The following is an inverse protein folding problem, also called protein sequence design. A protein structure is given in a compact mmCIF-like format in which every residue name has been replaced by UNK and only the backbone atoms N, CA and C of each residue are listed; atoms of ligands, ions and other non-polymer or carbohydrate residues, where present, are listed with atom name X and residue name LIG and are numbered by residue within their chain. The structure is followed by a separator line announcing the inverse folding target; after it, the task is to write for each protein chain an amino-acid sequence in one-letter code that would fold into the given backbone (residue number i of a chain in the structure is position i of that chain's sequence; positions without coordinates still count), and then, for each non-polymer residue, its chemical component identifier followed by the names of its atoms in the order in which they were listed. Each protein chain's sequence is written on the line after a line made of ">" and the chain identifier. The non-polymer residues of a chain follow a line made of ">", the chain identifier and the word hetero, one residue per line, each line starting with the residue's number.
data_IF_461266698974
#
_entry.id   IF_461266698974
#
_cell.length_a   1.000
_cell.length_b   1.000
_cell.length_c   1.000
_cell.angle_alpha   90.00
_cell.angle_beta   90.00
_cell.angle_gamma   90.00
#
_symmetry.space_group_name_H-M   'P 1'
#
loop_
_entity.id
_entity.type
_entity.pdbx_description
1 polymer ?
#
# COMPACT_ATOMS: atom_id res chain seq x y z
N UNK A 1 19.34 7.21 -5.45
CA UNK A 1 18.79 5.36 -4.25
C UNK A 1 17.45 5.83 -4.36
N UNK A 2 16.05 5.05 -4.85
CA UNK A 2 14.67 5.35 -4.39
C UNK A 2 14.69 5.27 -2.73
N UNK A 3 13.45 6.11 -2.68
CA UNK A 3 13.65 6.46 -1.03
C UNK A 3 13.06 5.71 -0.24
N UNK A 4 12.81 4.87 -0.85
CA UNK A 4 12.43 3.30 0.06
C UNK A 4 13.48 2.57 0.79
N UNK A 5 14.64 2.85 -0.06
CA UNK A 5 15.89 2.10 0.91
C UNK A 5 16.84 2.79 2.13
N UNK A 6 15.99 2.09 3.23
CA UNK A 6 16.37 2.74 4.69
C UNK A 6 16.79 2.27 5.63
N UNK A 7 17.05 2.18 6.29
CA UNK A 7 17.37 1.24 7.80
C UNK A 7 16.19 1.48 8.70
N UNK A 8 15.57 2.26 9.07
CA UNK A 8 14.51 2.57 10.05
C UNK A 8 12.96 1.99 9.37
N UNK A 9 12.36 1.33 10.61
CA UNK A 9 11.56 0.61 9.88
C UNK A 9 10.14 1.87 9.75
N UNK A 10 9.74 1.83 8.62
CA UNK A 10 8.74 2.82 7.22
C UNK A 10 7.56 2.60 7.98
N UNK A 11 6.78 3.99 8.30
CA UNK A 11 5.32 4.12 8.63
C UNK A 11 4.48 4.23 7.19
N UNK A 12 3.60 3.24 6.63
CA UNK A 12 2.57 3.63 6.01
C UNK A 12 1.32 3.60 6.06
N UNK A 13 0.30 5.05 6.03
CA UNK A 13 -0.85 4.91 6.11
C UNK A 13 -1.50 4.56 5.50
N UNK A 14 -2.08 2.90 5.86
CA UNK A 14 -3.24 2.58 4.88
C UNK A 14 -4.30 3.05 4.33
N UNK A 15 -4.71 3.45 3.02
CA UNK A 15 -5.68 3.94 2.84
C UNK A 15 -5.67 5.60 2.88
N UNK A 16 -4.27 6.04 3.56
CA UNK A 16 -4.25 7.00 4.82
C UNK A 16 -4.18 6.62 5.94
N UNK A 17 -4.95 7.22 6.84
CA UNK A 17 -5.51 7.15 7.71
C UNK A 17 -7.05 6.45 8.53
N UNK A 18 -7.30 5.51 7.66
CA UNK A 18 -8.69 5.10 7.69
C UNK A 18 -9.06 4.74 8.66
N UNK A 19 -8.41 4.41 9.88
CA UNK A 19 -8.74 4.22 11.43
C UNK A 19 -9.61 5.34 11.60
N UNK A 20 -9.49 6.48 10.77
CA UNK A 20 -9.82 8.24 11.47
C UNK A 20 -10.49 8.66 10.56
N UNK A 21 -10.20 8.62 8.78
CA UNK A 21 -10.70 9.54 8.31
C UNK A 21 -10.88 8.69 7.14
N UNK A 22 -12.14 9.54 6.31
CA UNK A 22 -12.51 8.74 4.95
C UNK A 22 -11.13 7.76 4.38
N UNK A 23 -11.69 6.34 4.04
CA UNK A 23 -10.47 5.43 3.52
C UNK A 23 -10.31 6.82 2.08
N UNK A 24 -8.78 6.22 1.68
CA UNK A 24 -8.66 6.94 0.21
C UNK A 24 -9.30 8.03 0.26
N UNK A 25 -9.07 9.17 1.06
CA UNK A 25 -9.17 10.67 0.51
C UNK A 25 -8.12 11.71 1.07
N UNK A 26 -8.45 12.37 -0.02
CA UNK A 26 -6.92 13.35 0.36
C UNK A 26 -6.54 13.61 1.60
N UNK A 27 -7.96 14.12 2.46
CA UNK A 27 -7.71 14.38 4.09
C UNK A 27 -6.88 13.13 4.71
N UNK A 28 -7.57 12.00 4.37
CA UNK A 28 -6.79 10.50 4.80
C UNK A 28 -5.16 10.78 4.88
N UNK A 29 -4.65 11.50 3.59
CA UNK A 29 -3.34 10.92 3.21
C UNK A 29 -2.86 12.16 4.32
N UNK A 30 -3.14 13.27 3.59
CA UNK A 30 -2.87 14.25 4.68
C UNK A 30 -1.96 14.27 6.03
N UNK A 31 -3.39 13.87 7.19
CA UNK A 31 -3.52 13.87 8.00
C UNK A 31 -2.39 12.44 8.94
N UNK A 32 -2.29 11.17 7.57
CA UNK A 32 -1.62 10.60 7.92
C UNK A 32 -0.04 10.96 8.00
N UNK A 33 0.50 11.75 7.08
CA UNK A 33 1.66 12.73 6.88
C UNK A 33 1.88 13.52 8.15
N UNK A 34 0.67 14.45 8.58
CA UNK A 34 1.24 15.03 9.88
C UNK A 34 1.03 14.13 11.07
N UNK A 35 0.56 12.88 10.63
CA UNK A 35 0.65 12.10 12.01
C UNK A 35 2.16 11.16 12.16
N UNK A 36 3.06 12.15 11.02
CA UNK A 36 4.18 11.50 11.23
C UNK A 36 4.29 10.08 10.38
N UNK A 37 3.68 9.67 9.45
CA UNK A 37 3.99 8.16 8.28
C UNK A 37 5.16 8.83 7.60
N UNK A 38 5.59 8.26 7.08
CA UNK A 38 6.60 8.31 6.14
C UNK A 38 5.80 8.16 4.86
N UNK A 39 4.71 7.67 4.52
CA UNK A 39 3.92 7.86 3.27
C UNK A 39 3.00 7.41 3.88
N UNK A 40 1.90 7.12 2.30
CA UNK A 40 0.76 6.49 2.04
C UNK A 40 0.69 5.00 1.29
N UNK A 41 -0.33 4.42 1.72
CA UNK A 41 -0.51 3.52 0.64
C UNK A 41 -2.12 3.68 0.14
N UNK A 42 -2.30 3.06 -1.18
CA UNK A 42 -3.30 3.97 -1.67
C UNK A 42 -3.81 2.72 -2.63
N UNK A 43 -5.11 2.18 -3.25
CA UNK A 43 -5.48 1.39 -4.04
C UNK A 43 -5.99 2.46 -5.33
N UNK A 44 -5.88 2.05 -6.10
CA UNK A 44 -6.21 2.45 -7.57
C UNK A 44 -7.28 1.29 -9.02
N UNK A 45 -7.88 2.19 -9.59
CA UNK A 45 -8.81 1.33 -10.37
C UNK A 45 -9.02 2.63 -11.99
N UNK A 46 -9.17 2.02 -13.15
CA UNK A 46 -9.51 2.74 -13.98
C UNK A 46 -11.05 2.93 -14.37
N UNK A 47 -11.15 4.46 -14.47
CA UNK A 47 -12.56 4.84 -14.60
C UNK A 47 -12.98 4.18 -16.43
N UNK A 48 -14.30 4.52 -16.19
CA UNK A 48 -14.91 4.30 -18.30
C UNK A 48 -14.05 5.11 -19.24
N UNK A 49 -13.71 6.40 -18.62
CA UNK A 49 -13.36 7.12 -19.78
C UNK A 49 -11.53 7.24 -19.13
N UNK A 50 -10.90 6.40 -18.72
CA UNK A 50 -9.46 6.11 -18.86
C UNK A 50 -8.95 7.06 -17.85
N UNK A 51 -9.64 7.62 -16.47
CA UNK A 51 -8.86 8.11 -15.59
C UNK A 51 -8.54 7.07 -14.69
N UNK A 52 -7.03 7.51 -13.57
CA UNK A 52 -7.04 6.17 -12.42
C UNK A 52 -7.51 7.53 -11.35
N UNK A 53 -8.43 6.22 -10.82
CA UNK A 53 -8.91 7.08 -9.32
C UNK A 53 -8.68 6.08 -8.32
N UNK A 54 -9.10 6.57 -6.80
CA UNK A 54 -8.20 6.13 -5.81
C UNK A 54 -9.57 5.59 -4.78
N UNK A 55 -9.60 4.48 -5.37
CA UNK A 55 -10.92 3.45 -4.36
C UNK A 55 -10.22 2.09 -4.19
N UNK A 56 -10.66 1.37 -2.98
CA UNK A 56 -10.45 0.08 -2.76
C UNK A 56 -11.17 -0.73 -3.47
N UNK A 57 -12.67 -0.84 -3.15
CA UNK A 57 -13.35 -2.19 -3.90
C UNK A 57 -14.01 -1.50 -5.08
N UNK A 58 -14.44 -2.55 -5.87
CA UNK A 58 -14.88 -2.53 -7.25
C UNK A 58 -15.71 -2.08 -7.65
N UNK A 59 -16.79 -1.01 -6.33
CA UNK A 59 -18.06 -0.36 -6.60
C UNK A 59 -17.39 0.80 -5.22
N UNK A 60 -18.14 1.57 -5.75
CA UNK A 60 -18.02 2.64 -4.61
C UNK A 60 -19.07 2.87 -3.87
N UNK A 61 -20.06 2.04 -3.50
CA UNK A 61 -21.20 1.46 -2.77
C UNK A 61 -20.71 1.62 -0.90
N UNK A 62 -20.16 1.05 -0.95
CA UNK A 62 -19.61 0.94 0.54
C UNK A 62 -19.11 1.89 1.27
N UNK A 63 -18.51 3.03 0.82
CA UNK A 63 -17.33 4.34 0.93
C UNK A 63 -17.52 5.17 0.67
N UNK A 64 -19.16 5.38 -0.05
CA UNK A 64 -19.86 7.10 -0.34
C UNK A 64 -21.16 6.52 -0.58
N UNK A 65 -21.89 7.90 -0.75
CA UNK A 65 -23.89 7.76 -0.72
C UNK A 65 -23.91 7.55 -2.35
N UNK A 66 -23.02 7.29 -3.43
CA UNK A 66 -23.57 6.54 -4.51
C UNK A 66 -22.85 5.33 -4.56
N UNK A 67 -24.07 4.60 -5.43
CA UNK A 67 -23.93 3.01 -6.04
C UNK A 67 -23.28 3.21 -7.34
N UNK A 68 -22.51 2.03 -8.11
CA UNK A 68 -21.95 1.41 -9.13
C UNK A 68 -20.56 1.31 -9.20
N UNK A 69 -20.09 0.77 -10.41
CA UNK A 69 -18.77 0.25 -10.76
C UNK A 69 -17.87 1.51 -11.09
N UNK A 70 -16.88 1.37 -10.53
CA UNK A 70 -16.09 2.51 -11.34
C UNK A 70 -15.40 2.60 -12.71
N UNK A 71 -15.65 1.55 -13.54
CA UNK A 71 -15.26 0.94 -14.61
C UNK A 71 -16.05 1.50 -15.56
N UNK A 72 -17.67 0.93 -15.06
CA UNK A 72 -18.86 1.91 -15.34
C UNK A 72 -19.28 3.38 -15.67
N UNK A 73 -18.10 4.29 -15.21
CA UNK A 73 -18.50 5.58 -14.49
C UNK A 73 -17.50 6.11 -15.12
N UNK A 74 -18.05 7.37 -15.42
CA UNK A 74 -17.16 8.59 -15.54
C UNK A 74 -16.11 9.15 -14.64
N UNK A 75 -15.12 9.97 -14.79
CA UNK A 75 -14.60 10.59 -14.31
C UNK A 75 -15.51 12.09 -13.07
N UNK A 76 -16.47 12.30 -14.30
CA UNK A 76 -17.40 13.61 -13.82
C UNK A 76 -18.75 13.29 -12.82
N UNK A 77 -18.75 11.84 -13.38
CA UNK A 77 -19.93 11.19 -12.54
C UNK A 77 -19.51 10.23 -11.26
N UNK A 78 -18.35 10.18 -11.17
CA UNK A 78 -17.52 9.54 -10.04
C UNK A 78 -16.84 10.99 -8.82
N UNK A 79 -16.96 12.09 -9.17
CA UNK A 79 -16.92 12.86 -8.37
C UNK A 79 -17.98 13.97 -7.43
N UNK A 80 -19.19 12.78 -8.29
CA UNK A 80 -20.19 13.57 -7.54
C UNK A 80 -20.21 12.80 -5.96
N UNK A 81 -19.91 11.72 -5.50
CA UNK A 81 -20.07 10.75 -4.46
C UNK A 81 -18.97 11.24 -3.30
N UNK A 82 -19.98 11.57 -2.54
CA UNK A 82 -19.31 11.86 -0.86
C UNK A 82 -18.85 10.94 -0.13
N UNK A 83 -16.99 10.64 -0.06
CA UNK A 83 -16.51 9.98 1.25
C UNK A 83 -16.90 10.02 2.44
N UNK A 84 -17.39 11.37 2.33
CA UNK A 84 -17.49 11.18 4.23
C UNK A 84 -16.75 12.82 4.43
N UNK A 85 -17.33 13.47 5.63
CA UNK A 85 -16.38 15.05 5.78
C UNK A 85 -15.79 15.93 4.65
N UNK A 86 -16.99 15.68 4.01
CA UNK A 86 -17.37 16.50 2.54
C UNK A 86 -15.79 16.47 1.28
N UNK A 87 -15.11 14.61 1.52
CA UNK A 87 -14.15 14.45 1.06
C UNK A 87 -15.42 13.63 -0.49
N UNK A 88 -13.91 14.08 -1.72
CA UNK A 88 -14.70 13.36 -3.09
C UNK A 88 -13.76 12.39 -3.01
N UNK A 89 -13.96 11.34 -4.21
CA UNK A 89 -12.87 10.36 -4.56
C UNK A 89 -11.86 10.99 -5.75
N UNK A 90 -10.43 10.95 -5.07
CA UNK A 90 -9.70 11.22 -5.82
C UNK A 90 -8.85 10.79 -6.72
N UNK A 91 -8.42 11.71 -7.74
CA UNK A 91 -7.47 11.23 -8.66
C UNK A 91 -6.07 10.33 -8.43
N UNK A 92 -5.11 10.02 -8.52
CA UNK A 92 -4.22 9.49 -8.36
C UNK A 92 -2.92 11.08 -8.89
N UNK A 93 -3.50 12.08 -10.29
CA UNK A 93 -2.99 12.98 -9.99
C UNK A 93 -2.83 13.64 -9.19
N UNK A 94 -4.01 14.43 -8.18
CA UNK A 94 -4.61 14.67 -6.86
C UNK A 94 -3.74 14.49 -5.67
N UNK A 95 -3.54 12.93 -6.08
CA UNK A 95 -2.58 12.74 -4.47
C UNK A 95 -0.98 13.27 -5.10
N UNK A 96 -0.45 13.20 -5.57
CA UNK A 96 0.68 13.91 -6.51
C UNK A 96 0.68 15.03 -6.42
N UNK A 97 -0.01 15.72 -6.13
CA UNK A 97 -0.54 17.35 -5.81
C UNK A 97 -0.37 17.67 -4.87
N UNK A 98 -1.20 17.01 -4.16
CA UNK A 98 -1.30 17.18 -2.62
C UNK A 98 -0.13 16.66 -1.54
N UNK A 99 0.01 15.95 -1.53
CA UNK A 99 1.29 14.95 -0.81
C UNK A 99 2.79 15.85 -1.14
N UNK A 100 3.21 15.94 0.26
CA UNK A 100 4.46 16.58 0.25
C UNK A 100 5.74 15.78 -1.19
N UNK A 101 6.69 16.19 -1.54
CA UNK A 101 7.51 15.27 -2.69
C UNK A 101 8.42 14.37 -1.83
N UNK A 102 8.55 14.48 -0.73
CA UNK A 102 9.22 13.59 -0.15
C UNK A 102 8.32 12.28 0.67
N UNK A 103 6.99 12.13 0.95
CA UNK A 103 6.24 11.36 1.19
C UNK A 103 6.24 9.96 0.06
N UNK A 104 6.58 9.18 0.86
CA UNK A 104 6.39 7.95 0.38
C UNK A 104 5.14 7.21 0.11
N UNK A 105 4.90 6.96 -1.93
CA UNK A 105 3.25 6.30 -2.27
C UNK A 105 3.21 4.78 -2.40
N UNK A 106 2.60 4.14 -1.70
CA UNK A 106 2.31 2.70 -1.98
C UNK A 106 1.48 2.13 -2.75
N UNK A 107 1.31 2.53 -4.65
CA UNK A 107 0.00 2.27 -5.57
C UNK A 107 -0.19 0.85 -5.30
N UNK A 108 -1.56 0.14 -4.39
CA UNK A 108 -1.88 -1.08 -5.02
C UNK A 108 -2.59 -1.08 -6.01
N UNK A 109 -2.05 -2.05 -7.23
CA UNK A 109 -2.94 -2.10 -8.47
C UNK A 109 -3.67 -2.96 -8.47
N UNK A 110 -5.19 -2.39 -8.55
CA UNK A 110 -6.53 -3.44 -8.25
C UNK A 110 -6.67 -4.33 -10.11
N UNK A 111 -6.39 -3.23 -10.61
CA UNK A 111 -6.95 -3.31 -12.26
C UNK A 111 -5.49 -3.30 -13.63
N UNK A 112 -5.19 -4.63 -13.59
CA UNK A 112 -4.01 -4.44 -14.51
C UNK A 112 -4.21 -3.73 -16.24
N UNK A 113 -5.43 -2.87 -16.50
CA UNK A 113 -5.85 -2.19 -17.32
C UNK A 113 -4.77 -0.73 -16.80
N UNK A 114 -5.08 -0.76 -15.68
CA UNK A 114 -4.61 1.09 -14.99
C UNK A 114 -3.35 0.93 -15.20
N UNK A 115 -1.94 0.03 -15.56
CA UNK A 115 -0.83 -0.41 -14.70
C UNK A 115 -0.05 1.19 -15.50
N UNK A 116 -0.21 0.62 -17.38
CA UNK A 116 0.53 1.85 -18.24
C UNK A 116 -0.47 3.59 -17.76
N UNK A 117 -1.73 4.00 -17.32
CA UNK A 117 -1.78 5.06 -17.26
C UNK A 117 -1.07 5.40 -15.66
N UNK A 118 -1.41 4.82 -14.82
CA UNK A 118 -0.41 4.72 -13.43
C UNK A 118 0.66 5.35 -13.86
N UNK A 119 1.70 4.38 -14.16
CA UNK A 119 3.35 4.95 -14.90
C UNK A 119 3.22 6.22 -15.27
N UNK A 120 2.36 6.57 -16.75
CA UNK A 120 2.18 7.84 -17.01
C UNK A 120 2.14 9.02 -16.12
N UNK A 121 1.43 8.75 -15.24
CA UNK A 121 1.25 9.79 -13.82
C UNK A 121 2.40 9.63 -13.16
N UNK A 122 2.94 8.63 -12.67
CA UNK A 122 4.52 8.28 -11.72
C UNK A 122 5.26 9.50 -12.52
N UNK A 123 5.85 9.14 -14.05
CA UNK A 123 6.93 9.89 -14.38
C UNK A 123 6.43 11.30 -15.00
N UNK A 124 4.55 11.58 -15.06
CA UNK A 124 4.77 13.19 -15.24
C UNK A 124 4.84 14.19 -13.99
N UNK A 125 4.87 13.14 -12.93
CA UNK A 125 5.34 13.98 -11.40
C UNK A 125 6.41 13.74 -10.82
N UNK A 126 7.75 13.12 -11.73
CA UNK A 126 9.03 12.70 -12.03
C UNK A 126 9.21 11.91 -10.13
N UNK A 127 8.33 11.04 -9.78
CA UNK A 127 8.16 10.37 -8.76
C UNK A 127 8.26 9.09 -8.41
N UNK A 128 9.16 8.00 -9.58
CA UNK A 128 9.54 7.19 -9.65
C UNK A 128 10.47 6.65 -8.26
N UNK A 129 11.43 7.29 -8.34
CA UNK A 129 12.17 6.95 -6.72
C UNK A 129 11.16 6.93 -5.25
N UNK A 130 9.73 7.35 -5.28
CA UNK A 130 9.51 7.44 -4.03
C UNK A 130 7.96 6.61 -4.14
N UNK A 131 7.71 6.03 -5.73
CA UNK A 131 6.64 5.27 -5.68
C UNK A 131 7.03 3.88 -5.70
N UNK A 132 5.75 3.37 -5.09
CA UNK A 132 6.07 1.72 -4.91
C UNK A 132 4.89 1.12 -5.77
N UNK A 133 4.96 0.04 -6.64
CA UNK A 133 3.37 -0.80 -7.11
C UNK A 133 3.29 -1.66 -6.44
N UNK A 134 2.66 -1.77 -5.97
CA UNK A 134 2.23 -3.26 -4.85
C UNK A 134 1.04 -3.54 -6.12
N UNK A 135 0.83 -5.05 -5.82
CA UNK A 135 -0.54 -5.81 -6.25
C UNK A 135 -0.31 -7.44 -6.03
N UNK A 136 -1.63 -7.89 -5.73
CA UNK A 136 -2.03 -9.86 -5.46
C UNK A 136 -1.75 -10.00 -6.61
N UNK A 137 -1.72 -9.30 -7.99
CA UNK A 137 -2.22 -9.68 -9.64
C UNK A 137 -0.38 -9.73 -9.98
N UNK A 138 0.10 -10.83 -9.71
CA UNK A 138 1.56 -11.18 -10.46
C UNK A 138 1.70 -10.53 -11.90
N UNK A 139 0.38 -10.82 -12.94
CA UNK A 139 0.37 -10.05 -13.89
C UNK A 139 0.62 -8.66 -14.17
N UNK A 140 -0.21 -7.90 -13.40
CA UNK A 140 -0.21 -6.50 -13.36
C UNK A 140 1.38 -6.77 -12.60
N UNK A 141 1.77 -6.63 -11.73
CA UNK A 141 3.64 -6.32 -11.43
C UNK A 141 4.62 -6.75 -13.12
N UNK A 142 4.38 -7.98 -13.27
CA UNK A 142 5.28 -8.03 -14.88
C UNK A 142 4.71 -7.29 -15.27
N UNK A 143 3.57 -6.36 -15.85
CA UNK A 143 3.35 -5.91 -17.08
C UNK A 143 3.77 -4.58 -16.61
N UNK A 144 4.08 -3.70 -15.23
CA UNK A 144 4.60 -2.83 -14.22
C UNK A 144 6.17 -3.16 -14.94
N UNK A 145 6.73 -4.14 -14.63
CA UNK A 145 8.06 -3.83 -14.85
C UNK A 145 8.50 -3.90 -16.05
N UNK A 146 7.79 -4.66 -17.32
CA UNK A 146 7.87 -4.42 -18.21
C UNK A 146 7.93 -2.90 -18.75
N UNK A 147 7.30 -2.49 -18.42
CA UNK A 147 6.98 -0.84 -18.75
C UNK A 147 7.86 -0.13 -18.30
N UNK A 148 8.15 -0.07 -16.47
CA UNK A 148 9.27 0.47 -16.38
C UNK A 148 10.40 -0.62 -15.21
N UNK A 149 11.28 -0.11 -15.84
CA UNK A 149 12.52 -0.72 -15.03
C UNK A 149 13.34 -0.67 -13.43
N UNK A 150 12.73 0.82 -13.24
CA UNK A 150 13.32 1.18 -12.08
C UNK A 150 12.52 1.86 -10.56
N UNK A 151 11.00 1.38 -10.98
CA UNK A 151 9.85 1.40 -10.39
C UNK A 151 10.38 0.21 -9.15
N UNK A 152 9.97 0.88 -8.29
CA UNK A 152 10.03 -0.49 -6.51
C UNK A 152 8.43 -0.92 -6.74
N UNK A 153 8.92 -2.33 -6.57
CA UNK A 153 8.22 -3.57 -6.71
C UNK A 153 7.68 -3.92 -5.32
N UNK A 154 6.27 -4.11 -5.09
CA UNK A 154 6.00 -5.18 -3.67
C UNK A 154 5.02 -5.83 -4.20
N UNK A 155 5.23 -7.11 -3.86
CA UNK A 155 4.07 -8.49 -3.80
C UNK A 155 3.46 -8.54 -3.34
N UNK A 156 2.08 -8.58 -2.63
CA UNK A 156 0.73 -8.67 -2.04
C UNK A 156 0.66 -10.25 -1.59
N UNK A 157 0.95 -10.36 -0.47
CA UNK A 157 0.86 -11.87 -0.60
C UNK A 157 -0.62 -12.37 0.43
N UNK A 158 -1.61 -13.12 0.36
CA UNK A 158 -2.47 -13.46 1.31
C UNK A 158 -2.37 -15.00 1.44
N UNK A 159 -2.21 -15.49 0.37
CA UNK A 159 -2.17 -17.01 0.53
C UNK A 159 -0.87 -17.77 0.35
N UNK A 160 -0.96 -19.05 1.40
CA UNK A 160 0.75 -19.67 0.91
C UNK A 160 0.67 -20.26 0.13
N UNK A 161 0.14 -20.37 -1.01
CA UNK A 161 0.00 -21.43 -2.27
C UNK A 161 1.19 -20.42 -2.99
N UNK A 162 1.53 -18.79 -2.64
CA UNK A 162 2.53 -17.82 -3.86
C UNK A 162 3.81 -18.28 -3.38
N UNK A 163 3.52 -18.57 -2.04
CA UNK A 163 5.24 -18.42 -1.25
C UNK A 163 5.99 -19.30 -2.30
N UNK A 164 5.61 -20.64 -2.94
CA UNK A 164 6.90 -21.13 -3.32
C UNK A 164 7.21 -20.34 -4.81
N UNK A 165 6.31 -19.47 -5.29
CA UNK A 165 6.46 -18.76 -5.95
C UNK A 165 7.44 -17.59 -6.18
N UNK A 166 7.89 -16.99 -4.65
CA UNK A 166 8.67 -15.69 -4.10
C UNK A 166 10.02 -15.92 -4.96
N UNK A 167 11.00 -16.86 -4.63
CA UNK A 167 12.23 -17.15 -5.09
C UNK A 167 12.15 -16.60 -6.70
N UNK A 168 11.22 -17.26 -7.38
CA UNK A 168 11.26 -17.05 -8.90
C UNK A 168 11.12 -15.31 -9.03
N UNK A 169 9.73 -15.18 -8.43
CA UNK A 169 9.33 -13.58 -8.92
C UNK A 169 10.68 -12.87 -8.53
N UNK A 170 11.14 -13.03 -7.31
CA UNK A 170 12.11 -11.91 -6.47
C UNK A 170 12.91 -11.57 -7.78
N UNK A 171 13.34 -12.46 -8.67
CA UNK A 171 14.70 -12.27 -9.58
C UNK A 171 13.92 -12.28 -11.47
N UNK A 172 13.05 -12.46 -11.38
CA UNK A 172 11.99 -12.05 -12.45
C UNK A 172 11.52 -10.79 -12.77
N UNK A 173 11.36 -10.23 -11.50
CA UNK A 173 10.89 -8.79 -11.65
C UNK A 173 11.48 -7.99 -10.45
N UNK A 174 12.69 -8.50 -10.29
CA UNK A 174 13.03 -7.62 -8.98
C UNK A 174 12.75 -7.16 -8.36
N UNK A 175 12.06 -8.10 -7.27
CA UNK A 175 11.25 -7.53 -6.20
C UNK A 175 11.61 -6.63 -5.10
N UNK A 176 11.43 -5.70 -4.70
CA UNK A 176 11.74 -5.03 -3.39
C UNK A 176 11.28 -5.63 -1.82
N UNK A 177 10.13 -5.66 -2.12
CA UNK A 177 9.33 -6.22 -1.04
C UNK A 177 8.28 -7.53 -1.18
N UNK A 178 7.86 -8.11 -0.47
CA UNK A 178 7.22 -8.81 0.03
C UNK A 178 6.04 -8.47 1.21
N UNK A 179 4.57 -7.95 0.87
CA UNK A 179 3.78 -7.67 1.62
C UNK A 179 2.81 -8.59 2.26
N UNK A 180 2.92 -9.19 3.37
CA UNK A 180 2.16 -9.83 3.87
C UNK A 180 0.94 -9.30 5.44
N UNK A 181 0.15 -9.87 5.45
CA UNK A 181 -0.63 -9.58 6.74
C UNK A 181 -0.34 -10.07 7.58
N UNK A 182 -0.44 -9.28 8.40
CA UNK A 182 0.26 -9.34 10.27
C UNK A 182 -1.04 -10.33 10.86
N UNK A 183 -2.13 -10.93 10.17
CA UNK A 183 -2.92 -11.61 10.52
C UNK A 183 -2.81 -13.02 10.08
N UNK A 184 -1.85 -13.71 9.25
CA UNK A 184 -1.39 -14.74 9.34
C UNK A 184 -0.88 -15.24 10.77
N UNK A 185 -0.32 -14.13 11.76
CA UNK A 185 -0.14 -15.12 13.37
C UNK A 185 -1.28 -15.54 13.74
N UNK A 186 -2.62 -15.13 13.20
CA UNK A 186 -3.92 -16.12 13.63
C UNK A 186 -3.95 -17.27 12.58
N UNK A 187 -4.00 -17.32 11.43
CA UNK A 187 -4.46 -18.25 10.93
C UNK A 187 -3.15 -19.57 10.66
N UNK A 188 -1.72 -19.81 10.89
CA UNK A 188 -0.75 -20.36 10.46
C UNK A 188 -0.09 -20.09 12.15
N UNK A 189 -0.62 -19.01 13.50
CA UNK A 189 0.44 -19.74 14.69
C UNK A 189 1.48 -18.40 14.42
N UNK A 190 1.93 -17.59 15.81
CA UNK A 190 3.23 -17.01 15.92
C UNK A 190 4.28 -17.00 15.15
N UNK A 191 4.88 -18.67 15.51
CA UNK A 191 6.07 -18.97 14.95
C UNK A 191 6.23 -19.52 13.89
N UNK A 192 5.19 -20.01 13.33
CA UNK A 192 5.55 -20.62 12.05
C UNK A 192 4.87 -19.13 10.87
N UNK A 193 4.21 -17.61 11.51
CA UNK A 193 4.57 -16.90 10.89
C UNK A 193 5.88 -16.31 10.76
N UNK A 194 6.68 -15.96 11.97
CA UNK A 194 7.53 -15.98 12.46
C UNK A 194 8.51 -16.13 11.35
N UNK A 195 8.72 -17.52 11.18
CA UNK A 195 9.56 -18.37 10.21
C UNK A 195 9.71 -18.49 8.39
N UNK A 196 8.21 -17.81 8.36
CA UNK A 196 8.04 -17.48 6.93
C UNK A 196 8.34 -16.18 6.72
N UNK A 197 8.31 -15.20 7.97
CA UNK A 197 8.83 -14.09 7.51
C UNK A 197 11.18 -13.89 7.34
N UNK A 198 11.24 -14.67 8.88
CA UNK A 198 12.61 -15.01 8.26
C UNK A 198 13.01 -15.98 7.19
N UNK A 199 12.39 -16.70 6.44
CA UNK A 199 12.61 -17.36 5.51
C UNK A 199 12.18 -16.05 4.26
N UNK A 200 11.79 -15.53 4.64
CA UNK A 200 11.36 -14.42 3.12
C UNK A 200 12.84 -13.38 3.17
N UNK A 201 13.03 -12.62 4.34
CA UNK A 201 14.29 -11.93 4.45
C UNK A 201 15.15 -12.90 3.91
N UNK A 202 15.63 -14.06 4.49
CA UNK A 202 16.72 -14.72 3.79
C UNK A 202 16.70 -14.84 2.14
N UNK A 203 15.97 -14.59 1.53
CA UNK A 203 15.96 -14.14 0.37
C UNK A 203 16.72 -13.00 -0.20
N UNK A 204 16.77 -11.93 0.94
CA UNK A 204 17.36 -10.98 0.49
C UNK A 204 16.30 -9.26 0.25
N UNK A 205 14.74 -10.13 0.47
CA UNK A 205 13.54 -9.39 0.21
C UNK A 205 13.74 -8.31 1.55
N UNK A 206 12.29 -7.43 0.99
CA UNK A 206 12.00 -6.08 2.27
C UNK A 206 10.81 -7.09 2.85
N UNK A 207 10.22 -6.56 3.84
CA UNK A 207 8.57 -7.15 4.20
C UNK A 207 7.84 -5.95 4.89
N UNK A 208 7.03 -5.85 4.18
CA UNK A 208 6.42 -4.38 4.86
C UNK A 208 4.69 -5.59 5.24
N UNK A 209 4.22 -5.15 6.41
CA UNK A 209 3.04 -6.11 7.35
C UNK A 209 1.89 -4.75 7.20
N UNK A 210 0.87 -5.60 6.57
CA UNK A 210 -0.19 -4.52 6.16
C UNK A 210 -1.33 -5.28 7.36
N UNK A 211 -2.39 -4.97 7.56
CA UNK A 211 -3.29 -4.97 8.60
C UNK A 211 -4.67 -5.21 8.18
N UNK A 212 -5.82 -6.70 8.04
CA UNK A 212 -6.60 -7.03 7.79
C UNK A 212 -7.43 -6.60 9.51
N UNK A 213 -6.51 -7.12 10.32
CA UNK A 213 -6.83 -6.58 12.03
C UNK A 213 -5.70 -5.74 12.76
N UNK A 214 -6.06 -4.29 13.00
CA UNK A 214 -4.72 -3.19 13.05
C UNK A 214 -4.58 -4.05 14.70
N UNK A 215 -5.64 -4.21 15.83
CA UNK A 215 -5.25 -5.05 16.96
C UNK A 215 -4.10 -5.56 17.06
N UNK A 216 -3.96 -6.61 16.01
CA UNK A 216 -2.44 -7.53 16.05
C UNK A 216 -1.56 -6.68 16.47
N UNK A 217 -0.76 -5.82 15.49
CA UNK A 217 -0.04 -5.42 15.89
C UNK A 217 0.49 -4.84 17.47
N UNK A 218 -0.58 -4.32 18.64
CA UNK A 218 -0.53 -4.30 19.63
C UNK A 218 -0.60 -4.94 20.79
N UNK A 219 -1.16 -6.38 20.29
CA UNK A 219 -1.31 -7.41 21.23
C UNK A 219 0.08 -8.49 21.19
N UNK A 220 0.04 -9.51 22.42
CA UNK A 220 1.42 -10.30 22.85
C UNK A 220 2.89 -9.62 22.57
N UNK A 221 2.92 -8.11 22.43
CA UNK A 221 4.00 -7.80 22.01
C UNK A 221 4.83 -8.17 20.46
N UNK A 222 3.78 -8.28 19.48
CA UNK A 222 3.78 -8.88 18.59
C UNK A 222 5.31 -8.10 17.86
N UNK A 223 5.13 -7.03 17.17
CA UNK A 223 6.14 -6.22 16.61
C UNK A 223 7.69 -6.45 17.54
N UNK A 224 7.38 -6.19 18.98
CA UNK A 224 8.50 -6.23 19.48
C UNK A 224 9.32 -8.33 19.28
N UNK A 225 8.19 -9.03 19.26
CA UNK A 225 8.55 -10.47 18.92
C UNK A 225 9.12 -10.41 17.50
N UNK A 226 8.68 -10.21 16.65
CA UNK A 226 8.70 -9.67 15.21
C UNK A 226 9.73 -8.64 14.97
N UNK A 227 11.16 -8.45 15.64
CA UNK A 227 12.01 -7.09 15.33
C UNK A 227 13.17 -7.95 14.32
N UNK A 228 13.44 -7.17 13.67
CA UNK A 228 14.19 -7.78 12.65
C UNK A 228 13.71 -8.38 11.71
N UNK A 229 12.57 -8.83 11.60
CA UNK A 229 11.78 -9.46 10.31
C UNK A 229 11.08 -8.98 9.27
N UNK A 230 10.78 -7.13 9.73
CA UNK A 230 10.17 -6.54 9.12
C UNK A 230 10.72 -5.38 8.50
N UNK A 231 10.51 -4.57 7.37
CA UNK A 231 11.08 -3.15 7.19
C UNK A 231 9.63 -1.83 7.12
N UNK A 232 8.71 -2.78 7.15
CA UNK A 232 7.53 -1.56 6.68
C UNK A 232 6.41 -1.90 7.64
N UNK A 233 5.57 -1.01 8.16
CA UNK A 233 4.80 -1.11 8.82
C UNK A 233 3.15 -0.54 7.90
N UNK A 234 2.44 -0.92 7.73
CA UNK A 234 1.09 -0.42 6.39
C UNK A 234 -0.05 -0.38 7.77
N UNK A 235 -0.83 0.85 8.32
CA UNK A 235 -1.15 0.81 9.50
C UNK A 235 -2.71 1.86 9.09
N UNK A 236 -3.79 1.69 10.09
CA UNK A 236 -4.70 2.29 10.05
C UNK A 236 -4.49 3.42 10.95
N UNK A 237 -3.66 3.30 12.38
CA UNK A 237 -3.98 4.61 12.79
C UNK A 237 -1.98 4.91 12.74
N UNK A 238 -1.48 5.71 11.42
CA UNK A 238 0.00 6.41 11.48
C UNK A 238 0.27 6.81 12.84
N UNK A 239 -0.43 7.84 13.43
CA UNK A 239 -0.10 8.51 14.83
C UNK A 239 0.17 7.63 16.30
N UNK A 240 -0.60 6.46 15.92
CA UNK A 240 -0.45 5.57 17.28
C UNK A 240 0.88 4.73 16.60
N UNK A 241 0.61 4.19 15.45
CA UNK A 241 1.62 3.44 15.10
C UNK A 241 3.38 4.10 15.48
N UNK A 242 3.45 5.23 15.23
CA UNK A 242 4.44 6.35 15.17
C UNK A 242 4.90 5.71 16.81
N UNK A 243 3.92 6.28 17.78
CA UNK A 243 4.69 6.31 18.94
C UNK A 243 4.70 5.12 19.31
N UNK A 244 3.88 3.53 19.29
CA UNK A 244 3.81 2.22 19.62
C UNK A 244 5.61 2.00 19.08
N UNK A 245 6.03 2.40 17.96
CA UNK A 245 7.25 1.54 17.42
C UNK A 245 8.45 2.70 18.48
N UNK A 246 8.25 3.88 18.86
CA UNK A 246 9.67 4.50 19.05
C UNK A 246 9.37 4.26 20.74
N UNK A 247 7.84 3.65 21.34
CA UNK A 247 8.37 2.98 22.55
C UNK A 247 8.78 1.39 22.65
N UNK A 248 9.08 1.04 21.66
CA UNK A 248 9.57 -0.37 21.42
C UNK A 248 11.17 -0.03 21.07
N UNK A 249 11.55 1.20 20.82
CA UNK A 249 12.65 1.32 20.48
C UNK A 249 12.82 0.51 18.77
N UNK A 250 12.19 0.50 18.06
CA UNK A 250 12.43 0.30 16.63
C UNK A 250 12.14 1.44 15.85
N UNK A 251 12.20 2.44 16.40
CA UNK A 251 11.87 3.70 15.31
C UNK A 251 12.42 5.20 16.51
#
# INVERSE_FOLDING_TARGET
>A
MPHWETEKILVIGHRGGRGKYPENSLLAFVEAIKAGADGVELDVWLTKDGRVIVMHDESIDRTTNLRGKQKEMTLDELKKADLGMGQKIPTLEEVFETLPKDALINVEIKDIEAVEKVLEIVDTFNAVERTMISSFNIDALRKTREVNKDITLGLLVEEESVAPLIPKLKDELSLYSVNVPIDGIRVIGFERFRQALAWVKSLGLRIALWPANEELYYQNNNLERLRGLFDTVITDDPGKMVKHLKALGLR
#
